data_IF_345009163708
#
_entry.id   IF_345009163708
#
_cell.length_a   1.000
_cell.length_b   1.000
_cell.length_c   1.000
_cell.angle_alpha   90.00
_cell.angle_beta   90.00
_cell.angle_gamma   90.00
#
_symmetry.space_group_name_H-M   'P 1'
#
loop_
_entity.id
_entity.type
_entity.pdbx_description
1 polymer ?
#
# COMPACT_ATOMS: atom_id res chain seq x y z
N UNK A 1 -18.30 52.14 -2.17
CA UNK A 1 -17.95 51.14 -3.56
C UNK A 1 -16.54 51.55 -4.19
N UNK A 2 -15.93 49.81 -3.87
CA UNK A 2 -14.31 49.97 -4.34
C UNK A 2 -14.25 49.56 -5.59
N UNK A 3 -13.79 51.15 -6.55
CA UNK A 3 -13.54 50.40 -7.85
C UNK A 3 -11.84 49.47 -7.78
N UNK A 4 -12.79 48.57 -8.27
CA UNK A 4 -11.96 47.50 -8.93
C UNK A 4 -11.04 48.32 -10.15
N UNK A 5 -9.57 48.38 -9.95
CA UNK A 5 -8.40 48.93 -10.72
C UNK A 5 -8.30 47.67 -11.59
N UNK A 6 -8.68 47.90 -13.21
CA UNK A 6 -8.22 46.94 -14.22
C UNK A 6 -6.96 46.95 -14.93
N UNK A 7 -6.35 46.13 -14.69
CA UNK A 7 -5.05 45.96 -15.20
C UNK A 7 -5.23 46.03 -16.31
N UNK A 8 -3.93 46.88 -17.25
CA UNK A 8 -3.92 47.19 -18.60
C UNK A 8 -3.91 45.69 -19.32
N UNK A 9 -4.70 46.25 -20.52
CA UNK A 9 -4.73 44.52 -21.66
C UNK A 9 -3.09 44.65 -22.21
N UNK A 10 -2.33 43.77 -22.10
CA UNK A 10 -0.70 43.66 -23.13
C UNK A 10 -0.82 43.54 -24.41
N UNK A 11 -0.65 44.32 -25.18
CA UNK A 11 -0.54 45.05 -26.64
C UNK A 11 -0.39 43.52 -27.83
N UNK A 12 -0.20 43.01 -28.49
CA UNK A 12 -0.25 41.79 -29.15
C UNK A 12 1.36 41.35 -29.52
N UNK A 13 1.88 42.28 -29.33
CA UNK A 13 3.56 42.16 -29.69
C UNK A 13 3.89 41.81 -28.33
N UNK A 14 3.35 42.91 -26.72
CA UNK A 14 3.45 42.31 -25.96
C UNK A 14 3.45 40.63 -25.39
N UNK A 15 2.44 40.27 -26.17
CA UNK A 15 2.17 38.74 -25.86
C UNK A 15 2.87 37.86 -26.39
N UNK A 16 3.25 38.46 -27.69
CA UNK A 16 4.47 37.47 -28.54
C UNK A 16 5.59 37.38 -27.49
N UNK A 17 5.95 38.36 -27.23
CA UNK A 17 7.38 38.71 -26.50
C UNK A 17 7.56 37.94 -25.01
N UNK A 18 5.96 37.48 -24.48
CA UNK A 18 5.77 36.99 -23.42
C UNK A 18 6.13 35.69 -23.39
N UNK A 19 5.40 35.38 -24.58
CA UNK A 19 5.50 33.70 -25.25
C UNK A 19 6.65 33.71 -25.73
N UNK A 20 7.43 34.15 -25.97
CA UNK A 20 8.79 33.66 -26.67
C UNK A 20 9.80 33.54 -24.92
N UNK A 21 9.50 34.29 -24.48
CA UNK A 21 10.08 34.35 -23.14
C UNK A 21 9.55 33.06 -22.09
N UNK A 22 8.60 32.89 -22.10
CA UNK A 22 8.18 31.65 -21.24
C UNK A 22 8.80 30.50 -22.08
N UNK A 23 8.56 30.21 -23.39
CA UNK A 23 9.03 29.16 -24.16
C UNK A 23 10.82 29.17 -24.06
N UNK A 24 11.43 30.25 -24.24
CA UNK A 24 12.68 30.03 -23.91
C UNK A 24 12.97 29.43 -22.61
N UNK A 25 12.13 30.05 -21.37
CA UNK A 25 12.55 29.39 -20.15
C UNK A 25 11.78 27.92 -19.91
N UNK A 26 10.64 27.70 -20.84
CA UNK A 26 10.27 25.69 -20.36
C UNK A 26 11.69 25.04 -21.44
N UNK A 27 12.26 25.68 -22.52
CA UNK A 27 13.29 24.96 -22.88
C UNK A 27 14.84 24.87 -22.16
N UNK A 28 14.82 25.87 -21.41
CA UNK A 28 15.92 25.86 -20.42
C UNK A 28 16.03 24.72 -19.56
N UNK A 29 14.51 25.03 -19.04
CA UNK A 29 14.15 24.14 -17.94
C UNK A 29 14.83 22.61 -18.27
N UNK A 30 14.06 22.29 -19.94
CA UNK A 30 14.30 20.92 -20.41
C UNK A 30 15.48 20.43 -21.06
N UNK A 31 16.57 21.74 -20.95
CA UNK A 31 17.81 21.42 -21.25
C UNK A 31 18.92 21.11 -19.63
N UNK A 32 17.89 21.97 -18.43
CA UNK A 32 18.52 21.53 -17.90
C UNK A 32 18.12 19.75 -17.06
N UNK A 33 17.17 19.90 -17.11
CA UNK A 33 16.62 18.11 -16.78
C UNK A 33 17.63 17.05 -17.74
N UNK A 34 17.58 17.33 -18.97
CA UNK A 34 18.22 16.67 -19.49
C UNK A 34 19.90 16.65 -18.88
N UNK A 35 20.44 17.28 -19.18
CA UNK A 35 21.60 17.47 -18.57
C UNK A 35 21.67 16.90 -17.41
N UNK A 36 20.65 16.91 -16.43
CA UNK A 36 20.71 16.48 -15.04
C UNK A 36 20.40 14.55 -14.92
N UNK A 37 20.01 14.00 -16.36
CA UNK A 37 20.07 12.56 -16.72
C UNK A 37 21.01 12.47 -16.94
N UNK A 38 21.43 12.80 -17.47
CA UNK A 38 22.73 12.65 -18.30
C UNK A 38 24.10 12.17 -16.75
N UNK A 39 24.13 13.12 -16.44
CA UNK A 39 24.83 12.88 -15.13
C UNK A 39 24.32 11.76 -14.29
N UNK A 40 23.24 11.18 -14.66
CA UNK A 40 22.44 10.03 -13.20
C UNK A 40 23.02 8.81 -14.15
N UNK A 41 23.25 8.94 -15.33
CA UNK A 41 23.56 8.14 -16.20
C UNK A 41 25.08 7.89 -16.18
N UNK A 42 25.51 9.25 -16.19
CA UNK A 42 27.22 8.56 -15.93
C UNK A 42 27.91 8.38 -14.61
N UNK A 43 27.41 9.18 -13.41
CA UNK A 43 27.64 8.35 -11.97
C UNK A 43 27.18 6.79 -11.70
N UNK A 44 26.47 6.53 -12.83
CA UNK A 44 25.94 4.94 -12.66
C UNK A 44 26.85 3.88 -13.48
N UNK A 45 27.60 5.02 -14.38
CA UNK A 45 28.08 4.12 -15.00
C UNK A 45 29.68 4.36 -14.36
N UNK A 46 30.61 4.95 -13.74
CA UNK A 46 31.39 5.57 -13.44
C UNK A 46 31.63 4.68 -11.95
N UNK A 47 30.37 4.53 -11.47
CA UNK A 47 30.80 3.84 -10.13
C UNK A 47 29.85 2.63 -9.98
N UNK A 48 29.61 1.79 -11.06
CA UNK A 48 29.33 0.62 -11.05
C UNK A 48 27.61 0.55 -10.34
N UNK A 49 26.70 1.51 -10.55
CA UNK A 49 25.59 1.33 -9.73
C UNK A 49 24.23 1.40 -10.73
N UNK A 50 23.37 1.34 -10.53
CA UNK A 50 21.72 1.26 -10.88
C UNK A 50 21.20 2.82 -11.54
N UNK A 51 21.33 2.98 -12.57
CA UNK A 51 21.20 4.45 -12.65
C UNK A 51 19.92 4.82 -12.01
N UNK A 52 18.57 4.17 -11.31
CA UNK A 52 17.39 4.48 -10.40
C UNK A 52 18.33 4.36 -8.95
N UNK A 53 19.32 3.61 -8.50
CA UNK A 53 19.71 4.03 -7.66
C UNK A 53 20.22 5.39 -6.79
N UNK A 54 21.30 6.06 -8.30
CA UNK A 54 22.10 7.26 -8.64
C UNK A 54 20.88 8.07 -8.42
N UNK A 55 19.39 8.14 -8.99
CA UNK A 55 18.69 9.11 -9.61
C UNK A 55 17.98 9.20 -8.18
N UNK A 56 17.55 8.22 -7.42
CA UNK A 56 17.34 8.39 -6.08
C UNK A 56 17.92 8.61 -4.71
N UNK A 57 19.36 8.67 -4.96
CA UNK A 57 20.11 9.99 -3.85
C UNK A 57 20.18 10.83 -4.42
N UNK A 58 19.60 11.32 -5.82
CA UNK A 58 19.74 13.02 -6.42
C UNK A 58 18.47 13.87 -6.31
N UNK A 59 17.25 12.80 -6.28
CA UNK A 59 16.42 13.29 -6.57
C UNK A 59 15.72 13.44 -4.88
N UNK A 60 16.56 13.02 -3.53
CA UNK A 60 16.13 13.59 -2.53
C UNK A 60 15.75 14.94 -2.34
N UNK A 61 15.12 15.62 -1.66
CA UNK A 61 14.80 17.06 -1.26
C UNK A 61 15.96 17.02 -0.89
N UNK A 62 16.65 18.04 -1.25
CA UNK A 62 18.17 18.50 -1.59
C UNK A 62 18.14 19.33 -0.03
N UNK A 63 19.51 19.43 0.65
CA UNK A 63 20.21 20.10 1.23
C UNK A 63 19.44 21.23 1.70
N UNK A 64 18.91 21.69 1.28
CA UNK A 64 17.69 22.98 1.14
C UNK A 64 16.62 22.69 2.17
N UNK A 65 16.07 21.43 1.49
CA UNK A 65 14.78 21.07 1.78
C UNK A 65 14.62 20.02 3.33
N UNK A 66 15.91 19.35 3.22
CA UNK A 66 16.04 18.81 4.44
C UNK A 66 16.22 19.88 5.53
N UNK A 67 14.87 19.57 6.84
CA UNK A 67 14.42 20.62 8.29
C UNK A 67 16.11 20.44 8.61
N UNK A 68 17.00 20.94 9.14
CA UNK A 68 18.35 21.73 9.50
C UNK A 68 17.91 21.55 10.80
N UNK A 69 18.56 21.24 12.05
CA UNK A 69 18.58 21.32 13.22
C UNK A 69 18.44 22.45 13.75
N UNK A 70 17.71 23.98 14.44
CA UNK A 70 18.19 25.08 14.81
C UNK A 70 19.50 25.03 15.64
N UNK A 71 20.00 26.10 14.91
CA UNK A 71 21.63 26.35 15.89
C UNK A 71 21.00 26.65 17.72
N UNK A 72 21.57 26.17 18.23
CA UNK A 72 21.91 26.18 19.81
C UNK A 72 22.92 26.66 20.18
N UNK A 73 23.22 27.94 21.35
CA UNK A 73 24.32 28.32 21.62
C UNK A 73 24.63 26.80 22.49
N UNK A 74 23.99 26.07 23.20
CA UNK A 74 24.77 25.45 24.08
C UNK A 74 25.34 24.17 23.27
N UNK A 75 24.91 24.14 21.72
CA UNK A 75 25.73 22.98 21.13
C UNK A 75 26.76 23.70 20.40
N UNK A 76 26.63 24.48 20.36
CA UNK A 76 27.86 25.31 19.81
C UNK A 76 29.50 25.41 20.86
N UNK A 77 28.33 25.38 21.97
CA UNK A 77 29.94 25.24 23.48
C UNK A 77 30.34 24.37 23.34
N UNK A 78 29.58 23.05 23.39
CA UNK A 78 29.93 21.34 23.21
C UNK A 78 30.79 21.33 21.97
N UNK A 79 30.67 22.28 20.80
CA UNK A 79 31.53 21.82 20.08
C UNK A 79 32.70 22.66 19.59
N UNK A 80 32.43 23.76 20.50
CA UNK A 80 34.15 24.53 20.73
C UNK A 80 34.81 23.70 21.83
N UNK A 81 34.42 23.00 22.91
CA UNK A 81 35.06 22.36 23.82
C UNK A 81 35.63 21.58 23.33
N UNK A 82 34.98 20.52 22.41
CA UNK A 82 35.24 19.26 21.51
C UNK A 82 36.39 19.43 21.03
N UNK A 83 36.53 21.16 20.05
CA UNK A 83 37.77 21.30 19.52
C UNK A 83 39.13 21.43 20.21
N UNK A 84 38.73 22.39 21.25
CA UNK A 84 39.27 22.74 21.90
C UNK A 84 40.49 21.58 23.10
N UNK A 85 39.95 20.42 23.52
CA UNK A 85 40.07 19.45 23.46
C UNK A 85 41.07 18.29 22.78
N UNK A 86 40.44 18.50 21.42
CA UNK A 86 41.18 17.51 20.21
C UNK A 86 42.35 18.67 20.28
N UNK A 87 42.52 19.98 19.88
CA UNK A 87 43.87 20.79 19.61
C UNK A 87 44.82 20.61 21.27
N UNK A 88 44.26 20.43 22.20
CA UNK A 88 45.33 20.24 23.62
C UNK A 88 45.87 18.83 23.84
N UNK A 89 45.18 17.85 22.42
CA UNK A 89 45.31 16.45 22.12
C UNK A 89 45.29 15.90 23.64
N UNK A 90 43.90 15.91 24.18
CA UNK A 90 43.50 14.97 25.33
C UNK A 90 42.77 13.97 24.68
N UNK A 91 43.15 12.82 25.46
CA UNK A 91 42.30 11.46 24.82
C UNK A 91 41.11 11.06 24.68
N UNK A 92 40.28 10.69 23.90
CA UNK A 92 38.91 10.48 23.65
C UNK A 92 38.96 9.16 24.33
N UNK A 93 37.50 9.84 24.98
CA UNK A 93 37.23 8.55 26.19
C UNK A 93 36.14 7.62 25.38
N UNK A 94 36.46 7.78 23.86
CA UNK A 94 34.95 6.55 23.47
C UNK A 94 33.91 7.42 23.45
N UNK A 95 32.60 6.44 23.84
CA UNK A 95 31.33 6.60 24.15
C UNK A 95 31.05 7.30 25.24
N UNK A 96 31.88 7.81 26.02
CA UNK A 96 31.66 8.74 27.27
C UNK A 96 32.14 10.14 27.18
N UNK A 97 32.49 10.25 25.85
CA UNK A 97 33.11 11.80 25.26
C UNK A 97 32.27 13.07 25.38
N UNK A 98 31.76 12.58 24.93
CA UNK A 98 30.10 13.32 24.55
C UNK A 98 29.25 13.84 26.47
N UNK A 99 29.27 12.85 27.10
CA UNK A 99 28.71 13.13 28.39
C UNK A 99 30.12 14.03 29.12
N UNK A 100 31.19 13.85 29.16
CA UNK A 100 31.94 14.45 29.52
C UNK A 100 31.91 16.24 29.01
N UNK A 101 31.97 16.18 27.89
CA UNK A 101 31.84 17.36 27.30
C UNK A 101 30.19 18.18 27.79
N UNK A 102 29.72 17.70 27.68
CA UNK A 102 28.10 18.20 28.17
C UNK A 102 28.44 18.40 29.16
N UNK A 103 28.83 17.79 30.47
CA UNK A 103 28.92 18.18 31.91
C UNK A 103 29.77 19.30 32.14
N UNK A 104 31.27 18.88 31.40
CA UNK A 104 31.93 20.49 31.54
C UNK A 104 31.05 21.80 30.82
N UNK A 105 30.45 21.84 29.78
CA UNK A 105 29.63 22.99 29.03
C UNK A 105 28.17 23.43 30.02
N UNK A 106 27.91 22.27 30.71
CA UNK A 106 26.86 22.66 32.10
C UNK A 106 27.31 23.69 33.04
N UNK A 107 28.78 23.57 33.48
CA UNK A 107 29.07 24.30 33.98
C UNK A 107 29.84 25.82 33.61
N UNK A 108 29.37 26.00 32.25
CA UNK A 108 29.83 27.00 31.95
C UNK A 108 28.33 28.27 32.09
N UNK A 109 28.66 29.27 32.89
CA UNK A 109 27.92 30.17 32.74
C UNK A 109 27.45 30.97 31.45
N UNK A 110 26.10 30.61 30.73
CA UNK A 110 26.00 31.12 29.08
C UNK A 110 25.49 32.54 29.18
N UNK A 111 24.82 32.84 30.48
CA UNK A 111 24.45 34.09 30.36
C UNK A 111 25.46 35.05 30.49
N UNK A 112 26.61 34.63 31.11
CA UNK A 112 27.89 35.68 31.20
C UNK A 112 28.35 36.05 29.97
N UNK A 113 28.44 35.01 28.84
CA UNK A 113 29.28 34.95 27.49
C UNK A 113 28.91 36.05 27.16
N UNK A 114 29.62 37.39 26.39
CA UNK A 114 29.44 38.28 25.58
C UNK A 114 28.53 38.31 24.27
N UNK A 115 28.12 39.00 23.32
CA UNK A 115 26.77 38.75 22.34
C UNK A 115 28.08 38.29 21.06
N UNK A 116 29.39 38.95 21.05
CA UNK A 116 30.31 39.26 19.99
C UNK A 116 30.19 37.11 20.66
N UNK A 117 30.93 36.70 21.56
CA UNK A 117 31.56 35.49 21.73
C UNK A 117 30.08 34.61 21.52
N UNK A 118 29.13 34.85 22.11
CA UNK A 118 27.90 33.90 21.08
C UNK A 118 27.86 33.52 19.75
N UNK A 119 28.10 34.63 19.54
CA UNK A 119 27.65 34.58 17.87
C UNK A 119 29.14 34.20 17.32
N UNK A 120 30.09 34.72 17.36
CA UNK A 120 31.21 33.57 16.80
C UNK A 120 30.84 32.26 17.46
N UNK A 121 31.00 31.76 18.42
CA UNK A 121 30.30 30.47 18.55
C UNK A 121 29.30 29.66 17.34
N UNK A 122 28.33 29.95 17.36
CA UNK A 122 27.16 29.74 16.92
C UNK A 122 27.78 30.04 14.98
N UNK A 123 28.66 30.65 14.82
CA UNK A 123 29.01 30.69 13.24
C UNK A 123 30.21 29.71 12.97
N UNK A 124 31.12 29.86 13.59
CA UNK A 124 31.52 28.61 13.87
C UNK A 124 31.13 26.72 13.55
N UNK A 125 30.08 26.96 14.60
CA UNK A 125 29.44 25.75 14.70
C UNK A 125 28.41 25.78 13.06
N UNK A 126 28.29 26.36 12.21
CA UNK A 126 27.48 26.52 11.12
C UNK A 126 28.08 26.53 10.32
N UNK A 127 29.65 27.36 10.08
CA UNK A 127 30.63 26.81 9.40
C UNK A 127 31.54 24.98 9.05
N UNK A 128 31.38 24.68 9.94
CA UNK A 128 31.99 23.51 10.30
C UNK A 128 30.67 22.40 9.94
N UNK A 129 29.42 22.27 10.65
CA UNK A 129 28.19 22.20 9.79
C UNK A 129 28.58 21.96 8.24
N UNK A 130 28.76 23.44 7.62
CA UNK A 130 28.56 23.20 6.07
C UNK A 130 29.81 22.44 5.62
N UNK A 131 30.97 22.42 5.94
CA UNK A 131 32.37 22.13 5.64
C UNK A 131 32.19 20.69 6.02
N UNK A 132 31.74 19.56 6.90
CA UNK A 132 31.33 18.27 7.15
C UNK A 132 30.08 18.01 7.47
N UNK A 133 29.59 18.60 6.37
CA UNK A 133 28.30 17.68 6.48
C UNK A 133 27.68 16.68 5.82
N UNK A 134 27.69 15.54 6.29
CA UNK A 134 27.82 14.32 6.13
C UNK A 134 26.84 14.01 4.58
N UNK A 135 27.45 13.68 3.43
CA UNK A 135 26.85 12.67 2.50
C UNK A 135 25.46 11.89 2.71
N UNK A 136 24.32 12.52 3.26
CA UNK A 136 23.43 11.54 3.78
C UNK A 136 22.83 10.61 2.77
N UNK A 137 22.95 9.04 3.00
CA UNK A 137 22.77 8.22 2.02
C UNK A 137 21.41 7.74 2.32
N UNK A 138 20.66 7.39 1.48
CA UNK A 138 19.35 6.82 1.76
C UNK A 138 19.46 5.36 0.99
N UNK A 139 19.63 4.86 2.45
CA UNK A 139 19.29 3.08 2.46
C UNK A 139 18.00 3.09 2.14
N UNK A 140 18.24 1.86 1.24
CA UNK A 140 17.00 1.07 0.85
C UNK A 140 16.09 0.49 2.16
N UNK A 141 16.42 0.36 3.14
CA UNK A 141 15.52 0.18 4.29
C UNK A 141 14.87 1.38 5.09
N UNK A 142 15.67 2.89 4.64
CA UNK A 142 15.03 4.14 4.76
C UNK A 142 14.01 4.60 4.08
N UNK A 143 13.73 4.09 3.25
CA UNK A 143 12.88 4.40 2.01
C UNK A 143 11.44 5.09 2.37
N UNK A 144 11.11 3.77 3.53
CA UNK A 144 9.89 4.34 4.40
C UNK A 144 9.67 5.20 4.89
N UNK A 145 10.67 5.33 5.64
CA UNK A 145 11.05 6.72 6.39
C UNK A 145 10.81 7.95 5.92
N UNK A 146 11.68 8.38 4.37
CA UNK A 146 11.22 9.43 3.69
C UNK A 146 10.40 9.53 3.02
N UNK A 147 9.22 8.71 2.39
CA UNK A 147 8.03 8.71 2.14
C UNK A 147 7.00 9.05 3.44
N UNK A 148 7.36 8.57 4.94
CA UNK A 148 6.55 9.17 5.74
C UNK A 148 6.99 10.25 6.43
N UNK A 149 8.38 10.75 6.19
CA UNK A 149 8.11 12.30 6.53
C UNK A 149 8.12 12.98 5.18
N UNK A 150 7.96 12.58 4.47
CA UNK A 150 7.15 13.46 3.24
C UNK A 150 5.60 13.96 3.37
N UNK A 151 5.29 12.98 3.36
CA UNK A 151 3.78 12.74 3.62
C UNK A 151 3.28 13.38 4.98
N UNK A 152 3.83 13.52 5.75
CA UNK A 152 3.88 14.61 7.07
C UNK A 152 3.62 15.85 6.48
N UNK A 153 4.60 16.41 5.91
CA UNK A 153 4.72 17.97 5.27
C UNK A 153 3.62 18.06 3.90
N UNK A 154 3.33 16.67 3.30
CA UNK A 154 2.02 17.28 2.05
C UNK A 154 0.69 17.18 2.27
N UNK A 155 -0.03 15.91 3.23
CA UNK A 155 -0.77 16.11 3.70
C UNK A 155 -1.88 17.05 4.24
N UNK A 156 -0.99 18.09 5.39
CA UNK A 156 -1.98 19.29 5.80
C UNK A 156 -1.71 20.42 4.59
N UNK A 157 -0.89 20.12 3.92
CA UNK A 157 -0.87 21.29 2.36
C UNK A 157 -2.24 21.16 1.38
N UNK A 158 -2.93 19.62 1.56
CA UNK A 158 -3.26 19.28 0.52
C UNK A 158 -5.00 19.60 1.29
N UNK A 159 -4.85 18.88 2.21
CA UNK A 159 -6.30 19.25 3.15
C UNK A 159 -6.19 20.85 3.50
N UNK A 160 -5.15 21.65 3.55
CA UNK A 160 -5.46 23.05 3.68
C UNK A 160 -5.85 23.49 2.03
N UNK A 161 -5.55 22.87 1.28
CA UNK A 161 -6.23 23.47 0.06
C UNK A 161 -7.48 23.05 -0.20
N UNK A 162 -7.53 21.77 -0.07
CA UNK A 162 -9.48 21.33 0.27
C UNK A 162 -10.30 21.70 0.94
N UNK A 163 -9.68 22.17 2.11
CA UNK A 163 -10.72 23.19 3.23
C UNK A 163 -10.38 24.58 2.41
N UNK A 164 -9.72 25.15 1.92
CA UNK A 164 -9.98 26.65 1.58
C UNK A 164 -10.59 26.83 0.18
N UNK A 165 -10.58 25.88 -0.38
CA UNK A 165 -11.28 26.15 -2.32
C UNK A 165 -11.95 25.26 -2.87
N UNK A 166 -12.45 24.52 -1.68
CA UNK A 166 -13.81 22.97 -1.80
C UNK A 166 -13.13 22.15 -2.76
N UNK A 167 -11.69 22.01 -3.16
CA UNK A 167 -11.22 20.98 -3.95
C UNK A 167 -11.39 19.68 -3.55
N UNK A 168 -11.45 18.60 -3.96
CA UNK A 168 -11.56 16.82 -3.82
C UNK A 168 -10.38 16.28 -4.07
N UNK A 169 -9.78 15.62 -3.55
CA UNK A 169 -8.63 14.99 -4.08
C UNK A 169 -8.63 13.42 -3.46
N UNK A 170 -7.89 12.69 -4.35
CA UNK A 170 -7.28 11.32 -3.71
C UNK A 170 -5.65 11.32 -4.17
N UNK A 171 -4.78 11.14 -2.98
CA UNK A 171 -3.54 10.50 -3.11
C UNK A 171 -3.35 9.53 -2.86
N UNK A 172 -2.12 8.71 -3.63
CA UNK A 172 -1.76 7.21 -3.56
C UNK A 172 -0.49 7.39 -3.48
N UNK A 173 0.22 6.18 -3.01
CA UNK A 173 1.16 5.90 -3.17
C UNK A 173 1.92 4.75 -3.45
N UNK A 174 2.16 4.15 -3.84
CA UNK A 174 1.81 2.72 -3.90
C UNK A 174 3.84 1.82 -4.29
N UNK A 175 4.07 1.10 -4.17
CA UNK A 175 5.36 0.40 -4.30
C UNK A 175 5.36 0.24 -5.47
N UNK A 176 6.96 0.66 -5.81
CA UNK A 176 7.46 0.46 -7.39
C UNK A 176 7.31 -1.17 -8.00
N UNK A 177 7.99 -1.92 -6.91
CA UNK A 177 8.85 -3.26 -6.48
C UNK A 177 7.93 -4.06 -5.64
N UNK A 178 8.10 -5.78 -5.74
CA UNK A 178 7.51 -6.04 -4.35
C UNK A 178 8.80 -6.11 -3.71
N UNK A 179 9.71 -5.80 -4.01
CA UNK A 179 10.95 -5.79 -2.74
C UNK A 179 11.07 -4.55 -1.83
N UNK A 180 10.08 -3.65 -2.33
CA UNK A 180 10.16 -2.26 -1.49
C UNK A 180 9.68 -2.16 -0.19
N UNK A 181 10.68 -2.15 1.12
CA UNK A 181 10.34 -2.53 2.40
C UNK A 181 9.54 -0.86 2.68
N UNK A 182 8.17 -0.30 2.45
CA UNK A 182 7.09 0.38 2.88
C UNK A 182 5.50 0.13 2.13
N UNK A 183 4.59 0.35 2.79
CA UNK A 183 3.34 -0.18 2.63
C UNK A 183 2.75 1.09 1.90
N UNK A 184 1.79 0.33 1.08
CA UNK A 184 0.90 1.48 0.58
C UNK A 184 0.70 2.64 1.51
N UNK A 185 0.06 3.63 0.84
CA UNK A 185 -0.43 4.95 1.54
C UNK A 185 -1.56 5.56 0.71
N UNK A 186 -2.67 5.68 1.09
CA UNK A 186 -3.90 6.53 0.71
C UNK A 186 -3.91 7.72 1.57
N UNK A 187 -4.67 9.01 0.69
CA UNK A 187 -5.83 9.45 1.67
C UNK A 187 -6.03 10.41 0.36
N UNK A 188 -7.42 10.69 1.13
CA UNK A 188 -8.67 11.32 -0.06
C UNK A 188 -9.58 11.81 0.82
N UNK A 189 -10.36 13.30 0.50
CA UNK A 189 -11.24 13.43 0.95
C UNK A 189 -12.88 12.47 0.68
N UNK A 190 -13.30 13.31 1.92
CA UNK A 190 -14.93 12.00 2.09
C UNK A 190 -15.60 12.10 0.57
N UNK A 191 -15.76 12.96 -0.08
CA UNK A 191 -16.53 12.95 -1.81
C UNK A 191 -15.83 12.05 -2.67
N UNK A 192 -14.52 11.59 -2.68
CA UNK A 192 -14.18 11.03 -3.37
C UNK A 192 -14.23 9.81 -2.80
N UNK A 193 -13.89 9.43 -1.80
CA UNK A 193 -14.28 8.37 -1.29
C UNK A 193 -15.31 7.36 -1.64
N UNK A 194 -16.73 8.29 -1.57
CA UNK A 194 -17.74 7.96 -2.07
C UNK A 194 -18.00 7.69 -3.68
N UNK A 195 -17.47 8.61 -4.03
CA UNK A 195 -17.00 8.53 -5.74
C UNK A 195 -16.19 7.06 -6.17
N UNK A 196 -15.34 6.55 -5.37
CA UNK A 196 -14.63 5.10 -5.51
C UNK A 196 -15.91 4.25 -5.10
N UNK A 197 -16.62 4.35 -4.20
CA UNK A 197 -17.26 3.34 -4.10
C UNK A 197 -18.58 3.01 -4.66
N UNK A 198 -19.36 4.51 -5.37
CA UNK A 198 -20.20 4.22 -6.36
C UNK A 198 -20.10 3.76 -7.81
N UNK A 199 -18.88 4.52 -8.20
CA UNK A 199 -18.64 4.53 -9.50
C UNK A 199 -17.44 3.20 -9.71
N UNK A 200 -17.05 3.10 -9.35
CA UNK A 200 -15.59 1.75 -9.26
C UNK A 200 -16.01 0.63 -8.11
N UNK A 201 -16.88 1.14 -7.22
CA UNK A 201 -17.19 -0.01 -6.45
C UNK A 201 -16.41 -0.73 -5.51
N UNK A 202 -15.30 -0.39 -5.22
CA UNK A 202 -14.34 -0.45 -4.13
C UNK A 202 -13.86 0.97 -3.79
N UNK A 203 -12.86 0.75 -2.20
CA UNK A 203 -12.44 1.64 -1.62
C UNK A 203 -11.31 2.33 -2.19
N UNK A 204 -11.08 3.36 -1.79
CA UNK A 204 -9.38 3.78 -2.15
C UNK A 204 -8.42 3.11 -2.26
N UNK A 205 -8.17 2.65 -0.89
CA UNK A 205 -7.25 1.62 -0.72
C UNK A 205 -7.51 0.09 -1.90
N UNK A 206 -8.48 -0.34 -1.91
CA UNK A 206 -8.67 -1.16 -2.63
C UNK A 206 -8.01 -1.03 -3.90
N UNK A 207 -8.37 0.57 -4.43
CA UNK A 207 -8.43 0.85 -5.92
C UNK A 207 -6.40 0.83 -5.67
N UNK A 208 -5.80 1.45 -4.70
CA UNK A 208 -4.43 1.53 -4.87
C UNK A 208 -3.71 0.14 -4.88
N UNK A 209 -4.53 -0.77 -3.90
CA UNK A 209 -4.05 -2.14 -4.17
C UNK A 209 -4.06 -3.01 -5.40
N UNK A 210 -4.98 -2.40 -5.95
CA UNK A 210 -5.25 -2.80 -7.59
C UNK A 210 -4.24 -2.03 -8.24
N UNK A 211 -3.65 -1.05 -8.01
CA UNK A 211 -2.77 0.12 -9.06
C UNK A 211 -1.68 -1.06 -8.64
N UNK A 212 -0.83 -0.89 -7.23
CA UNK A 212 0.22 -1.79 -6.65
C UNK A 212 0.28 -3.02 -7.38
N UNK A 213 -0.82 -3.86 -7.69
CA UNK A 213 -0.50 -5.25 -8.19
C UNK A 213 -0.42 -4.83 -9.59
N UNK A 214 -0.86 -4.12 -10.53
CA UNK A 214 -0.59 -3.77 -11.91
C UNK A 214 0.87 -3.12 -11.84
N UNK A 215 1.44 -2.34 -10.80
CA UNK A 215 2.71 -1.60 -11.13
C UNK A 215 3.48 -2.64 -10.79
N UNK A 216 3.26 -3.64 -10.08
CA UNK A 216 4.56 -4.48 -9.73
C UNK A 216 4.28 -5.94 -10.52
N UNK A 217 3.47 -6.29 -11.37
CA UNK A 217 2.85 -7.47 -11.28
C UNK A 217 2.67 -7.36 -12.91
N UNK A 218 2.12 -6.22 -13.44
CA UNK A 218 1.40 -6.13 -14.96
C UNK A 218 -0.07 -6.77 -14.32
N UNK A 219 -0.94 -6.91 -16.29
CA UNK A 219 -2.12 -7.28 -15.88
C UNK A 219 -2.21 -8.86 -15.17
N UNK A 220 -1.08 -9.71 -14.93
CA UNK A 220 -1.51 -11.30 -14.12
C UNK A 220 -1.48 -10.63 -13.02
N UNK A 221 -0.84 -9.52 -11.84
CA UNK A 221 -0.97 -9.19 -11.23
C UNK A 221 -2.11 -8.73 -10.47
N UNK A 222 -2.97 -7.99 -11.17
CA UNK A 222 -4.34 -7.89 -11.06
C UNK A 222 -5.53 -9.10 -11.04
N UNK A 223 -5.23 -9.88 -11.84
CA UNK A 223 -5.95 -10.99 -12.26
C UNK A 223 -5.78 -12.37 -11.17
N UNK A 224 -4.69 -12.25 -10.41
CA UNK A 224 -4.61 -12.98 -9.39
C UNK A 224 -5.04 -12.57 -7.81
N UNK A 225 -4.74 -10.55 -7.96
CA UNK A 225 -5.70 -10.15 -6.61
C UNK A 225 -7.39 -10.53 -6.66
N UNK A 226 -7.87 -10.32 -8.00
CA UNK A 226 -9.14 -9.93 -8.02
C UNK A 226 -9.59 -11.62 -8.07
N UNK A 227 -9.47 -12.71 -8.20
CA UNK A 227 -9.49 -14.04 -8.93
C UNK A 227 -9.41 -14.56 -7.36
N UNK A 228 -8.39 -14.15 -6.25
CA UNK A 228 -8.11 -14.91 -5.13
C UNK A 228 -9.38 -14.39 -4.19
N UNK A 229 -9.74 -13.50 -4.30
CA UNK A 229 -11.40 -12.72 -3.47
C UNK A 229 -12.56 -13.25 -4.02
N UNK A 230 -12.21 -13.07 -5.10
CA UNK A 230 -13.71 -14.19 -5.84
C UNK A 230 -14.18 -14.92 -5.54
N UNK A 231 -12.93 -16.02 -5.34
CA UNK A 231 -12.83 -17.56 -4.74
C UNK A 231 -13.53 -18.03 -4.07
N UNK A 232 -12.36 -17.12 -2.89
CA UNK A 232 -13.11 -17.68 -1.93
C UNK A 232 -14.68 -17.03 -1.46
N UNK A 233 -15.31 -15.93 -1.83
CA UNK A 233 -16.45 -15.80 -2.18
C UNK A 233 -17.50 -16.40 -2.89
N UNK A 234 -16.94 -16.69 -3.61
CA UNK A 234 -18.14 -18.19 -3.98
C UNK A 234 -17.99 -19.55 -3.04
N UNK A 235 -16.63 -19.90 -2.82
CA UNK A 235 -16.94 -20.77 -2.05
C UNK A 235 -17.79 -20.87 -1.03
N UNK A 236 -17.64 -19.67 -0.12
CA UNK A 236 -18.55 -19.71 0.72
C UNK A 236 -20.00 -19.65 0.33
N UNK A 237 -20.58 -18.73 -0.53
CA UNK A 237 -21.73 -19.04 -0.91
C UNK A 237 -21.93 -20.26 -1.67
N UNK A 238 -21.63 -21.05 -1.93
CA UNK A 238 -21.75 -22.38 -2.73
C UNK A 238 -22.21 -22.89 -1.93
N UNK A 239 -21.28 -23.05 -0.72
CA UNK A 239 -21.16 -24.06 0.65
C UNK A 239 -22.37 -23.41 1.34
N UNK A 240 -23.08 -22.37 1.89
CA UNK A 240 -24.14 -21.77 2.18
C UNK A 240 -25.11 -22.37 1.70
N UNK A 241 -25.56 -21.41 0.46
CA UNK A 241 -26.73 -22.18 -0.42
C UNK A 241 -26.91 -23.97 -0.02
N UNK A 242 -26.07 -24.42 -0.77
CA UNK A 242 -25.71 -26.36 -0.33
C UNK A 242 -26.16 -26.37 1.09
N UNK A 243 -25.62 -26.54 1.96
CA UNK A 243 -26.37 -26.83 3.15
C UNK A 243 -27.76 -25.97 4.05
N UNK A 244 -28.49 -24.81 3.33
CA UNK A 244 -29.49 -24.22 3.17
C UNK A 244 -30.83 -25.35 2.25
N UNK A 245 -30.42 -26.07 1.06
CA UNK A 245 -30.89 -26.41 0.71
C UNK A 245 -31.24 -27.59 1.14
N UNK A 246 -29.87 -28.17 2.11
CA UNK A 246 -30.10 -29.78 2.27
C UNK A 246 -31.19 -29.57 3.55
N UNK A 247 -30.66 -28.45 4.14
CA UNK A 247 -31.65 -28.07 5.59
C UNK A 247 -33.56 -28.50 5.22
N UNK A 248 -33.65 -26.90 4.10
CA UNK A 248 -34.97 -27.76 3.15
C UNK A 248 -35.65 -28.81 3.05
N UNK A 249 -35.13 -29.66 2.01
CA UNK A 249 -35.15 -31.14 1.63
C UNK A 249 -35.36 -31.87 2.90
N UNK A 250 -34.52 -31.58 4.01
CA UNK A 250 -34.69 -32.76 4.86
C UNK A 250 -36.16 -32.40 5.71
N UNK A 251 -36.38 -31.30 5.67
CA UNK A 251 -37.49 -30.84 6.61
C UNK A 251 -39.07 -31.12 5.41
N UNK A 252 -38.33 -30.72 4.75
CA UNK A 252 -39.81 -31.66 3.76
C UNK A 252 -40.00 -32.66 3.67
N UNK A 253 -38.59 -33.94 3.93
CA UNK A 253 -38.55 -35.46 3.90
C UNK A 253 -39.46 -35.57 5.39
N UNK A 254 -39.67 -34.94 6.47
CA UNK A 254 -40.45 -34.88 7.18
C UNK A 254 -38.97 -35.29 8.44
N UNK A 255 -38.08 -34.95 8.51
CA UNK A 255 -36.80 -35.19 9.27
C UNK A 255 -36.78 -34.32 10.72
N UNK A 256 -36.60 -34.75 11.54
CA UNK A 256 -36.90 -33.77 13.01
C UNK A 256 -35.21 -32.61 13.10
N UNK A 257 -35.64 -31.76 13.41
CA UNK A 257 -34.49 -30.66 13.21
C UNK A 257 -33.13 -31.31 13.99
N UNK A 258 -33.46 -31.62 15.41
CA UNK A 258 -32.53 -32.39 16.59
C UNK A 258 -31.66 -33.21 15.70
N UNK A 259 -32.70 -34.12 14.53
CA UNK A 259 -32.01 -35.30 13.73
C UNK A 259 -31.24 -35.12 12.22
N UNK A 260 -31.08 -33.65 11.98
CA UNK A 260 -30.55 -32.81 10.73
C UNK A 260 -28.88 -32.79 11.15
N UNK A 261 -28.15 -32.52 9.97
CA UNK A 261 -26.93 -32.21 10.26
C UNK A 261 -26.92 -31.26 10.68
N UNK A 262 -26.10 -30.50 11.42
CA UNK A 262 -25.55 -29.44 11.88
C UNK A 262 -24.86 -28.58 11.04
N UNK A 263 -23.88 -29.46 9.71
CA UNK A 263 -23.11 -29.01 9.10
C UNK A 263 -22.86 -29.67 7.90
N UNK A 264 -22.65 -29.38 6.73
CA UNK A 264 -22.70 -30.29 5.50
C UNK A 264 -20.97 -31.59 5.94
N UNK A 265 -21.05 -32.92 5.62
CA UNK A 265 -19.78 -33.53 5.31
C UNK A 265 -19.71 -33.73 3.96
N UNK A 266 -18.98 -32.83 3.52
CA UNK A 266 -18.63 -33.70 1.64
C UNK A 266 -18.04 -34.79 1.76
N UNK A 267 -16.73 -35.12 2.65
CA UNK A 267 -16.02 -36.22 2.70
C UNK A 267 -16.98 -37.55 2.77
N UNK A 268 -17.92 -37.47 3.71
CA UNK A 268 -18.64 -38.66 4.14
C UNK A 268 -19.83 -38.34 3.29
N UNK A 269 -20.28 -37.89 2.08
CA UNK A 269 -21.08 -37.27 1.15
C UNK A 269 -21.91 -38.59 1.06
N UNK A 270 -21.32 -39.86 0.73
CA UNK A 270 -22.00 -41.23 0.72
C UNK A 270 -22.86 -41.65 1.81
N UNK A 271 -22.18 -41.38 2.77
CA UNK A 271 -23.14 -41.74 4.21
C UNK A 271 -24.55 -40.80 4.42
N UNK A 272 -24.51 -39.30 3.85
CA UNK A 272 -25.82 -38.65 4.05
C UNK A 272 -26.85 -39.19 3.12
N UNK A 273 -25.79 -39.41 1.94
CA UNK A 273 -27.21 -39.85 1.40
C UNK A 273 -27.70 -41.13 1.77
N UNK A 274 -26.97 -42.27 2.19
CA UNK A 274 -27.25 -43.76 2.86
C UNK A 274 -28.10 -43.00 3.87
N UNK A 275 -27.86 -42.29 4.63
CA UNK A 275 -28.03 -41.73 6.08
C UNK A 275 -29.91 -41.36 5.79
N UNK A 276 -30.42 -40.36 5.02
CA UNK A 276 -31.38 -39.10 4.58
C UNK A 276 -31.96 -39.72 3.45
N UNK A 277 -31.77 -40.53 2.54
CA UNK A 277 -32.12 -40.67 1.15
C UNK A 277 -32.05 -39.36 0.71
N UNK A 278 -31.67 -38.69 0.46
CA UNK A 278 -31.45 -37.25 -0.44
C UNK A 278 -30.09 -37.05 -0.90
N UNK A 279 -30.06 -36.62 -2.40
CA UNK A 279 -29.10 -36.24 -3.45
C UNK A 279 -29.03 -35.14 -3.94
N UNK A 280 -27.67 -34.40 -4.16
CA UNK A 280 -27.36 -33.34 -5.17
C UNK A 280 -27.60 -33.94 -6.58
N UNK A 281 -28.97 -33.42 -6.90
CA UNK A 281 -28.61 -33.39 -8.86
C UNK A 281 -27.87 -32.27 -9.30
N UNK A 282 -27.27 -32.69 -10.75
CA UNK A 282 -26.92 -31.79 -11.28
C UNK A 282 -25.58 -30.63 -11.04
N UNK A 283 -24.92 -31.55 -10.24
CA UNK A 283 -23.73 -31.43 -9.65
C UNK A 283 -22.65 -31.45 -10.76
N UNK A 284 -22.14 -30.01 -11.04
CA UNK A 284 -20.88 -29.58 -12.24
C UNK A 284 -19.80 -30.26 -12.35
N UNK A 285 -19.16 -30.47 -11.20
CA UNK A 285 -18.00 -31.05 -11.03
C UNK A 285 -17.56 -31.59 -10.07
N UNK A 286 -16.58 -32.61 -10.70
CA UNK A 286 -16.46 -34.23 -10.04
C UNK A 286 -16.50 -35.40 -11.17
N UNK A 287 -16.20 -36.14 -11.25
CA UNK A 287 -16.15 -37.24 -11.83
C UNK A 287 -17.32 -38.23 -11.69
N UNK A 288 -17.48 -39.17 -12.22
CA UNK A 288 -19.00 -40.13 -12.11
C UNK A 288 -19.60 -40.27 -10.55
N UNK A 289 -20.17 -39.44 -10.16
CA UNK A 289 -21.05 -39.41 -9.16
C UNK A 289 -20.86 -38.59 -7.72
N UNK A 290 -19.23 -38.24 -7.67
CA UNK A 290 -18.75 -37.75 -7.04
C UNK A 290 -18.56 -36.21 -6.41
N UNK A 291 -19.78 -35.64 -5.48
CA UNK A 291 -19.91 -34.80 -5.16
C UNK A 291 -19.05 -34.15 -4.19
N UNK A 292 -17.98 -33.10 -4.58
CA UNK A 292 -17.07 -33.01 -3.69
C UNK A 292 -17.05 -31.26 -3.01
N UNK A 293 -15.91 -31.47 -2.33
CA UNK A 293 -16.00 -29.87 -1.21
C UNK A 293 -15.75 -28.90 -2.33
N UNK A 294 -16.34 -27.54 -2.53
CA UNK A 294 -16.26 -26.35 -3.62
C UNK A 294 -14.49 -26.10 -2.81
N UNK A 295 -14.02 -26.34 -1.82
CA UNK A 295 -13.09 -26.46 -1.26
C UNK A 295 -11.62 -27.16 -2.36
N UNK A 296 -11.73 -27.78 -2.77
CA UNK A 296 -11.00 -29.00 -3.78
C UNK A 296 -10.88 -28.19 -5.32
N UNK A 297 -11.57 -27.15 -5.60
CA UNK A 297 -11.88 -26.58 -7.40
C UNK A 297 -10.65 -26.00 -7.63
N UNK A 298 -9.90 -25.86 -8.11
CA UNK A 298 -8.48 -25.59 -8.68
C UNK A 298 -8.90 -24.32 -9.34
N UNK A 299 -9.70 -24.66 -10.31
CA UNK A 299 -10.30 -22.93 -10.91
C UNK A 299 -11.35 -22.41 -10.49
N UNK A 300 -11.40 -20.77 -10.87
CA UNK A 300 -12.50 -20.25 -10.62
C UNK A 300 -13.52 -20.09 -11.58
N UNK A 301 -13.38 -20.73 -12.67
CA UNK A 301 -14.36 -20.96 -13.35
C UNK A 301 -15.14 -22.13 -13.16
N UNK A 302 -14.66 -23.27 -12.44
CA UNK A 302 -15.79 -24.22 -12.22
C UNK A 302 -16.43 -23.73 -10.80
N UNK A 303 -15.70 -23.02 -9.88
CA UNK A 303 -16.95 -21.78 -9.19
C UNK A 303 -17.45 -21.24 -9.23
N UNK A 304 -17.34 -20.93 -10.69
CA UNK A 304 -18.77 -19.91 -11.24
C UNK A 304 -20.12 -20.59 -12.10
N UNK A 305 -19.11 -21.84 -12.64
CA UNK A 305 -20.55 -23.16 -13.21
C UNK A 305 -21.51 -23.50 -12.20
N UNK A 306 -21.03 -23.71 -11.45
CA UNK A 306 -21.56 -24.53 -9.92
C UNK A 306 -22.43 -23.72 -9.28
N UNK A 307 -21.91 -22.01 -9.24
CA UNK A 307 -22.39 -21.45 -8.67
C UNK A 307 -23.83 -21.07 -9.23
N UNK A 308 -23.71 -20.76 -10.77
CA UNK A 308 -24.69 -20.43 -11.69
C UNK A 308 -25.42 -21.59 -11.62
N UNK A 309 -25.47 -22.88 -11.20
CA UNK A 309 -26.14 -24.09 -11.46
C UNK A 309 -26.85 -23.77 -10.26
N UNK A 310 -26.46 -23.22 -8.83
CA UNK A 310 -27.07 -23.17 -8.04
C UNK A 310 -28.22 -22.20 -7.37
N UNK A 311 -27.76 -20.93 -8.37
CA UNK A 311 -28.34 -19.94 -8.01
C UNK A 311 -28.91 -19.03 -9.45
N UNK A 312 -29.03 -19.92 -10.21
CA UNK A 312 -29.80 -19.80 -11.84
C UNK A 312 -31.18 -19.35 -11.65
N UNK A 313 -31.72 -18.54 -12.40
CA UNK A 313 -33.71 -18.49 -12.14
C UNK A 313 -34.20 -19.88 -13.10
N UNK A 314 -33.23 -20.93 -13.03
CA UNK A 314 -33.87 -22.03 -13.38
C UNK A 314 -32.30 -23.05 -12.87
N UNK A 315 -32.34 -23.16 -11.64
CA UNK A 315 -31.38 -23.64 -11.14
C UNK A 315 -31.02 -25.51 -11.29
N UNK A 316 -30.04 -25.72 -11.77
CA UNK A 316 -29.78 -27.18 -12.75
C UNK A 316 -29.25 -28.18 -11.58
N UNK A 317 -28.36 -27.60 -10.34
CA UNK A 317 -28.20 -27.86 -9.51
C UNK A 317 -29.11 -28.11 -7.96
N UNK A 318 -29.52 -29.09 -7.38
CA UNK A 318 -30.43 -29.30 -6.50
C UNK A 318 -30.93 -30.31 -5.88
N UNK A 319 -31.52 -30.15 -4.45
CA UNK A 319 -31.61 -31.48 -3.80
C UNK A 319 -33.14 -32.26 -3.95
N UNK A 320 -32.78 -33.39 -4.14
CA UNK A 320 -33.97 -34.63 -4.36
C UNK A 320 -34.06 -35.38 -3.74
N UNK A 321 -35.39 -35.98 -2.94
CA UNK A 321 -35.35 -36.99 -2.05
C UNK A 321 -35.41 -38.21 -2.94
N UNK A 322 -34.38 -39.22 -2.99
CA UNK A 322 -34.36 -40.34 -3.54
C UNK A 322 -35.78 -40.92 -3.40
N UNK A 323 -35.96 -41.89 -4.63
CA UNK A 323 -37.24 -42.88 -4.24
C UNK A 323 -36.32 -44.02 -3.59
N UNK A 324 -37.57 -44.99 -3.09
CA UNK A 324 -37.47 -46.74 -1.98
C UNK A 324 -35.94 -47.92 -2.63
N UNK A 325 -36.17 -46.99 -4.23
CA UNK A 325 -35.55 -48.09 -4.51
C UNK A 325 -33.99 -47.67 -4.98
N UNK A 326 -33.89 -46.53 -5.13
CA UNK A 326 -32.58 -45.64 -5.66
C UNK A 326 -32.03 -45.62 -4.18
N UNK A 327 -32.72 -45.42 -3.41
CA UNK A 327 -32.11 -45.58 -1.91
C UNK A 327 -31.55 -46.10 -1.48
N UNK A 328 -32.23 -47.85 -1.61
CA UNK A 328 -31.43 -48.87 -1.02
C UNK A 328 -30.57 -49.61 -2.19
N UNK A 329 -30.38 -49.45 -3.59
CA UNK A 329 -29.80 -49.53 -4.59
C UNK A 329 -28.20 -48.52 -3.95
N UNK A 330 -28.45 -47.14 -3.76
CA UNK A 330 -26.94 -46.32 -3.09
C UNK A 330 -26.67 -47.30 -1.81
N UNK A 331 -27.54 -47.75 -0.75
CA UNK A 331 -27.29 -48.37 0.43
C UNK A 331 -26.07 -49.56 0.16
N UNK A 332 -26.68 -50.37 -0.90
CA UNK A 332 -25.94 -51.54 -1.35
C UNK A 332 -24.96 -51.42 -2.32
N UNK A 333 -25.05 -50.46 -3.18
CA UNK A 333 -23.92 -50.17 -3.45
C UNK A 333 -22.45 -49.34 -2.44
N UNK A 334 -22.55 -49.11 -1.69
CA UNK A 334 -21.78 -48.65 -0.32
C UNK A 334 -21.49 -49.99 0.58
N UNK A 335 -22.39 -50.70 0.91
CA UNK A 335 -21.77 -51.92 1.60
C UNK A 335 -20.89 -52.59 0.82
N UNK A 336 -20.96 -52.91 -0.76
CA UNK A 336 -20.15 -53.78 -1.11
C UNK A 336 -18.57 -53.06 -1.23
N UNK A 337 -18.69 -51.60 -1.27
CA UNK A 337 -17.35 -51.00 -1.39
C UNK A 337 -16.76 -50.64 0.36
N UNK A 338 -17.47 -50.82 1.60
CA UNK A 338 -16.67 -51.15 2.42
C UNK A 338 -16.42 -52.31 2.36
N UNK A 339 -16.45 -53.43 2.18
CA UNK A 339 -16.17 -54.78 2.43
C UNK A 339 -15.32 -54.86 1.13
N UNK A 340 -14.98 -54.03 0.27
CA UNK A 340 -13.96 -54.47 -1.25
C UNK A 340 -12.49 -53.88 -0.30
#
# INVERSE_FOLDING_TARGET
MARTRQRPKLTTEQRALVRMRTDLMWKAIQQQREAYNESIAQLAADHSRSEQWVATQLFRGGREVAQQRKKNLYNAIVHDLAKKHRAAGRPSNGRNTLKDLAQEASTIDIDSLSEEEKERLLTQLEEDRREHAPVRKVPKKDAGIEIEGTLRRIGPEIDGVAQRTGAQYMFLITRGDVTDNFALRTTSTQKVVEACMHLFKCTPDEMAAKIESYVTAGLPGIVRAAGSKRSHQLKSEIRTKVFEGLRAILTEKGIPEDDQPSTMKWAHYAELVCRYGVALEGWTEGGNDAVCNPGDFKTLSQLERLHAALHGNSPSCYWVILDDTEWEARKEARRSAVLS
#
